data_IF_561849556548
#
_entry.id   IF_561849556548
#
_cell.length_a   1.000
_cell.length_b   1.000
_cell.length_c   1.000
_cell.angle_alpha   90.00
_cell.angle_beta   90.00
_cell.angle_gamma   90.00
#
_symmetry.space_group_name_H-M   'P 1'
#
loop_
_entity.id
_entity.type
_entity.pdbx_description
1 polymer ?
#
# COMPACT_ATOMS: atom_id res chain seq x y z
N UNK A 1 -36.01 -44.84 -27.22
CA UNK A 1 -36.91 -45.36 -26.17
C UNK A 1 -36.13 -44.56 -24.57
N UNK A 2 -35.79 -43.42 -24.97
CA UNK A 2 -36.88 -42.32 -24.34
C UNK A 2 -37.50 -42.92 -23.05
N UNK A 3 -36.90 -41.88 -22.01
CA UNK A 3 -37.47 -40.90 -21.31
C UNK A 3 -36.95 -40.38 -19.97
N UNK A 4 -37.38 -39.09 -20.19
CA UNK A 4 -37.32 -37.93 -18.96
C UNK A 4 -38.64 -38.01 -18.83
N UNK A 5 -39.37 -37.69 -17.68
CA UNK A 5 -40.00 -36.20 -17.43
C UNK A 5 -38.72 -35.25 -16.50
N UNK A 6 -38.60 -34.24 -16.34
CA UNK A 6 -39.72 -33.18 -16.57
C UNK A 6 -40.07 -32.43 -15.64
N UNK A 7 -39.58 -31.10 -14.73
CA UNK A 7 -40.98 -30.28 -14.78
C UNK A 7 -40.03 -29.18 -13.15
N UNK A 8 -39.57 -28.42 -13.59
CA UNK A 8 -39.85 -26.73 -12.95
C UNK A 8 -39.79 -26.69 -11.16
N UNK A 9 -39.07 -25.67 -11.01
CA UNK A 9 -39.24 -24.33 -10.48
C UNK A 9 -39.64 -24.44 -8.86
N UNK A 10 -38.75 -23.59 -8.50
CA UNK A 10 -39.36 -22.61 -6.85
C UNK A 10 -37.52 -22.07 -6.22
N UNK A 11 -37.82 -20.44 -6.48
CA UNK A 11 -36.43 -19.81 -5.64
C UNK A 11 -37.56 -19.43 -4.24
N UNK A 12 -36.69 -19.84 -3.82
CA UNK A 12 -36.95 -19.83 -2.14
C UNK A 12 -35.80 -18.30 -1.31
N UNK A 13 -36.22 -17.24 -2.10
CA UNK A 13 -36.50 -16.33 -0.83
C UNK A 13 -37.24 -16.26 0.35
N UNK A 14 -36.55 -16.18 1.55
CA UNK A 14 -37.21 -15.90 3.04
C UNK A 14 -35.79 -15.42 3.84
N UNK A 15 -36.20 -14.65 5.25
CA UNK A 15 -36.32 -13.22 4.92
C UNK A 15 -35.78 -12.59 5.60
N UNK A 16 -35.90 -11.27 5.66
CA UNK A 16 -35.44 -10.03 5.89
C UNK A 16 -36.24 -9.79 7.35
N UNK A 17 -35.98 -10.03 8.58
CA UNK A 17 -36.62 -9.58 9.77
C UNK A 17 -35.20 -8.49 10.65
N UNK A 18 -35.87 -7.35 10.56
CA UNK A 18 -35.85 -6.11 11.43
C UNK A 18 -35.56 -5.68 12.71
N UNK A 19 -33.99 -5.61 13.48
CA UNK A 19 -34.08 -4.65 14.36
C UNK A 19 -32.76 -4.64 14.66
N UNK A 20 -32.17 -3.38 14.71
CA UNK A 20 -32.46 -1.79 15.58
C UNK A 20 -31.69 -2.17 16.80
N UNK A 21 -30.53 -1.63 16.87
CA UNK A 21 -29.85 -1.07 17.64
C UNK A 21 -29.33 0.75 17.45
N UNK A 22 -30.57 1.47 18.01
CA UNK A 22 -30.07 2.60 18.15
C UNK A 22 -29.17 3.30 19.09
N UNK A 23 -28.28 4.21 19.03
CA UNK A 23 -27.66 5.20 19.87
C UNK A 23 -28.65 5.35 21.04
N UNK A 24 -28.08 5.46 22.55
CA UNK A 24 -28.45 5.96 23.63
C UNK A 24 -27.25 6.74 24.36
N UNK A 25 -27.50 8.22 24.18
CA UNK A 25 -26.56 9.43 24.90
C UNK A 25 -27.33 9.49 26.16
N UNK A 26 -26.46 9.49 27.07
CA UNK A 26 -26.22 10.59 28.53
C UNK A 26 -27.31 11.56 28.79
N UNK A 27 -27.26 11.08 30.11
CA UNK A 27 -27.39 12.62 30.77
C UNK A 27 -26.54 12.84 31.96
N UNK A 28 -26.31 14.19 32.06
CA UNK A 28 -25.39 14.57 33.13
C UNK A 28 -26.24 15.14 34.68
N UNK A 29 -25.18 15.38 35.39
CA UNK A 29 -25.30 16.60 36.67
C UNK A 29 -25.87 16.05 38.13
N UNK A 30 -25.32 16.14 39.06
CA UNK A 30 -25.23 17.22 39.80
C UNK A 30 -23.89 17.41 41.16
N UNK A 31 -23.46 18.36 41.08
CA UNK A 31 -22.92 19.14 42.66
C UNK A 31 -21.62 18.37 43.58
N UNK A 32 -20.68 19.23 43.35
CA UNK A 32 -19.59 20.04 44.34
C UNK A 32 -19.00 19.57 46.20
N UNK A 33 -18.30 20.31 46.63
CA UNK A 33 -17.42 21.16 46.54
C UNK A 33 -15.65 21.47 46.70
N UNK A 34 -15.28 22.39 46.05
CA UNK A 34 -14.56 23.44 46.40
C UNK A 34 -13.38 22.77 47.51
N UNK A 35 -12.14 23.40 47.34
CA UNK A 35 -10.43 24.02 47.65
C UNK A 35 -9.94 24.68 46.90
N UNK A 36 -8.59 25.17 46.88
CA UNK A 36 -8.88 26.92 47.25
C UNK A 36 -7.88 27.20 46.10
N UNK A 37 -8.12 28.85 46.27
CA UNK A 37 -7.16 30.02 45.27
C UNK A 37 -5.80 30.09 45.65
N UNK A 38 -5.29 30.56 44.84
CA UNK A 38 -3.94 31.58 45.05
C UNK A 38 -3.85 31.80 43.55
N UNK A 39 -4.12 32.98 43.63
CA UNK A 39 -3.53 34.21 42.16
C UNK A 39 -2.90 35.02 42.44
N UNK A 40 -2.02 35.18 41.57
CA UNK A 40 -0.75 36.66 41.84
C UNK A 40 -0.34 36.34 40.35
N UNK A 41 -0.89 37.44 39.61
CA UNK A 41 0.10 38.19 38.11
C UNK A 41 0.31 39.26 38.35
N UNK A 42 0.82 40.13 37.27
CA UNK A 42 2.07 40.13 36.14
C UNK A 42 2.77 40.67 35.82
N UNK A 43 4.00 40.28 35.14
CA UNK A 43 4.84 41.42 33.96
C UNK A 43 5.30 40.99 32.86
N UNK A 44 5.25 42.00 31.89
CA UNK A 44 5.73 41.25 30.37
C UNK A 44 6.73 41.81 30.07
N UNK A 45 6.80 40.81 28.94
CA UNK A 45 7.75 41.45 27.78
C UNK A 45 8.25 40.03 26.71
N UNK A 46 7.42 40.69 25.41
CA UNK A 46 7.91 40.58 24.15
C UNK A 46 9.03 39.22 23.39
N UNK A 47 8.30 38.28 22.91
CA UNK A 47 8.92 37.52 21.98
C UNK A 47 7.61 36.51 20.90
N UNK A 48 7.23 37.21 19.88
CA UNK A 48 6.52 37.12 18.44
C UNK A 48 7.30 36.47 17.87
N UNK A 49 7.30 35.15 18.32
CA UNK A 49 8.50 33.88 16.18
C UNK A 49 7.15 33.11 16.40
N UNK A 50 6.31 33.25 15.46
CA UNK A 50 5.20 32.27 15.03
C UNK A 50 5.89 30.97 14.33
N UNK A 51 6.23 29.80 15.01
CA UNK A 51 6.25 28.76 14.87
C UNK A 51 4.89 27.61 14.01
N UNK A 52 5.03 28.20 12.66
CA UNK A 52 4.12 27.33 11.56
C UNK A 52 4.45 26.20 11.81
N UNK A 53 3.61 25.38 12.18
CA UNK A 53 3.53 23.94 12.11
C UNK A 53 2.38 23.62 11.01
N UNK A 54 2.59 22.64 9.76
CA UNK A 54 2.38 22.72 9.02
C UNK A 54 1.17 21.14 9.04
N UNK A 55 0.28 21.27 9.72
CA UNK A 55 -0.52 20.18 10.03
C UNK A 55 -1.92 20.67 9.84
N UNK A 56 -1.92 20.49 8.13
CA UNK A 56 -3.34 20.10 7.66
C UNK A 56 -3.77 20.35 6.37
N UNK A 57 -2.87 20.92 5.46
CA UNK A 57 -2.53 21.16 4.43
C UNK A 57 -1.97 19.34 3.33
N UNK A 58 -0.76 19.13 3.90
CA UNK A 58 -0.68 17.53 2.99
C UNK A 58 -1.79 16.90 3.00
N UNK A 59 -2.61 16.15 3.75
CA UNK A 59 -3.48 15.36 3.89
C UNK A 59 -4.68 15.65 3.26
N UNK A 60 -5.37 16.60 3.09
CA UNK A 60 -6.08 17.13 2.22
C UNK A 60 -5.31 16.72 0.73
N UNK A 61 -4.32 16.97 0.56
CA UNK A 61 -3.79 16.67 -0.79
C UNK A 61 -3.74 15.47 -1.62
N UNK A 62 -3.37 14.87 -0.76
CA UNK A 62 -3.11 12.94 -0.42
C UNK A 62 -4.26 12.58 -1.42
N UNK A 63 -5.86 12.91 -0.64
CA UNK A 63 -6.87 12.71 -1.20
C UNK A 63 -7.48 13.44 -2.66
N UNK A 64 -7.23 14.53 -2.65
CA UNK A 64 -7.44 15.22 -3.66
C UNK A 64 -7.03 14.90 -5.04
N UNK A 65 -5.86 14.12 -5.03
CA UNK A 65 -4.41 14.18 -5.56
C UNK A 65 -5.24 12.45 -5.98
N UNK A 66 -5.70 11.82 -5.25
CA UNK A 66 -6.00 10.13 -5.80
C UNK A 66 -7.36 10.37 -6.38
N UNK A 67 -8.38 11.55 -6.16
CA UNK A 67 -9.92 11.59 -6.95
C UNK A 67 -9.15 12.00 -8.54
N UNK A 68 -8.08 12.55 -8.37
CA UNK A 68 -8.02 13.67 -9.72
C UNK A 68 -6.75 12.06 -10.86
N UNK A 69 -6.57 11.63 -9.92
CA UNK A 69 -5.86 10.26 -10.87
C UNK A 69 -6.54 8.86 -11.34
N UNK A 70 -7.57 9.05 -10.01
CA UNK A 70 -8.61 7.90 -10.64
C UNK A 70 -8.35 6.54 -9.48
N UNK A 71 -9.28 5.29 -9.58
CA UNK A 71 -9.43 4.47 -8.81
C UNK A 71 -8.57 3.49 -8.83
N UNK A 72 -7.15 3.74 -9.48
CA UNK A 72 -6.01 2.84 -9.95
C UNK A 72 -5.06 3.11 -8.75
N UNK A 73 -4.78 4.47 -8.09
CA UNK A 73 -3.97 4.97 -7.10
C UNK A 73 -4.67 4.78 -6.15
N UNK A 74 -4.10 4.07 -4.67
CA UNK A 74 -4.58 3.92 -3.66
C UNK A 74 -3.33 4.06 -2.50
N UNK A 75 -3.85 5.12 -1.82
CA UNK A 75 -3.33 5.47 -0.59
C UNK A 75 -3.53 4.39 0.63
N UNK A 76 -2.50 4.21 1.75
CA UNK A 76 -2.83 3.44 2.51
C UNK A 76 -2.53 4.93 3.58
N UNK A 77 -4.10 4.20 4.19
CA UNK A 77 -4.09 5.20 5.33
C UNK A 77 -3.13 5.88 6.00
N UNK A 78 -3.31 7.37 6.10
CA UNK A 78 -1.91 8.21 6.71
C UNK A 78 -2.74 8.25 8.15
N UNK A 79 -1.16 7.57 9.22
CA UNK A 79 -1.46 8.00 10.47
C UNK A 79 -0.31 8.50 11.23
N UNK A 80 -0.31 9.24 12.37
CA UNK A 80 1.20 9.20 12.76
C UNK A 80 2.30 8.27 13.11
N UNK A 81 2.16 7.00 12.98
CA UNK A 81 3.24 5.90 12.79
C UNK A 81 3.84 5.99 11.64
N UNK A 82 3.19 5.64 10.17
CA UNK A 82 3.21 5.90 9.16
C UNK A 82 4.23 7.03 8.72
N UNK A 83 3.58 8.51 9.42
CA UNK A 83 4.66 9.65 8.80
C UNK A 83 5.74 10.10 9.79
N UNK A 84 5.93 9.23 11.17
CA UNK A 84 7.04 8.86 12.12
C UNK A 84 8.44 8.12 11.06
N UNK A 85 7.64 6.86 10.52
CA UNK A 85 8.66 6.14 9.39
C UNK A 85 8.90 6.60 8.14
N UNK A 86 7.76 7.79 7.72
CA UNK A 86 8.65 8.69 6.46
C UNK A 86 9.70 9.47 6.50
N UNK A 87 9.48 10.50 8.48
CA UNK A 87 10.38 11.30 8.43
C UNK A 87 11.50 10.48 8.72
N UNK A 88 11.77 9.87 9.38
CA UNK A 88 13.06 8.92 9.86
C UNK A 88 13.98 8.67 8.19
N UNK A 89 12.89 7.95 7.38
CA UNK A 89 13.77 7.55 5.85
C UNK A 89 14.03 8.87 5.23
N UNK A 90 13.26 10.26 5.44
CA UNK A 90 13.41 11.23 5.18
C UNK A 90 14.86 12.04 5.13
N UNK A 91 15.48 11.50 6.54
CA UNK A 91 16.37 12.58 7.16
C UNK A 91 17.88 11.77 6.90
N UNK A 92 18.73 13.04 6.52
CA UNK A 92 19.50 12.63 5.93
C UNK A 92 20.66 12.73 7.51
N UNK A 93 19.88 12.76 8.20
CA UNK A 93 20.85 12.37 9.78
C UNK A 93 20.88 11.13 10.48
N UNK A 94 19.74 10.62 10.25
CA UNK A 94 19.52 9.09 10.53
C UNK A 94 20.35 8.50 10.26
N UNK A 95 20.82 7.44 11.12
CA UNK A 95 21.74 6.22 11.05
C UNK A 95 21.45 5.63 9.86
N UNK A 96 21.96 4.47 9.55
CA UNK A 96 21.97 3.77 8.55
C UNK A 96 20.87 2.70 9.04
N UNK A 97 21.26 2.27 10.45
CA UNK A 97 20.29 0.91 11.20
C UNK A 97 18.97 1.69 11.20
N UNK A 98 18.62 2.89 11.43
CA UNK A 98 17.53 3.63 11.96
C UNK A 98 17.08 3.57 10.46
N UNK A 99 17.03 4.06 9.35
CA UNK A 99 17.27 3.69 8.39
C UNK A 99 16.09 2.76 7.86
N UNK A 100 17.21 1.25 7.51
CA UNK A 100 16.61 0.03 7.27
C UNK A 100 15.58 -0.02 8.01
N UNK A 101 15.47 -0.05 9.42
CA UNK A 101 14.41 -0.95 10.36
C UNK A 101 13.35 0.07 9.82
N UNK A 102 13.24 1.27 9.67
CA UNK A 102 11.92 2.17 9.91
C UNK A 102 11.46 1.62 7.88
N UNK A 103 12.46 1.81 6.95
CA UNK A 103 12.24 1.40 6.01
C UNK A 103 11.30 -0.47 6.00
N UNK A 104 12.22 -1.19 6.59
CA UNK A 104 11.25 -2.27 6.80
C UNK A 104 10.31 -2.18 7.43
N UNK A 105 9.79 -1.56 8.30
CA UNK A 105 8.56 -1.29 8.77
C UNK A 105 7.86 -0.97 7.79
N UNK A 106 7.95 0.45 7.18
CA UNK A 106 7.06 0.68 6.41
C UNK A 106 6.95 -0.10 4.75
N UNK A 107 7.84 -1.14 4.27
CA UNK A 107 7.55 -2.41 3.55
C UNK A 107 6.46 -3.12 4.16
N UNK A 108 6.58 -3.36 5.49
CA UNK A 108 5.09 -4.27 5.85
C UNK A 108 4.08 -4.34 5.69
N UNK A 109 4.21 -2.91 6.41
CA UNK A 109 2.56 -2.28 6.06
C UNK A 109 2.14 -1.94 4.19
N UNK A 110 2.92 -1.83 3.58
CA UNK A 110 2.69 -1.72 2.07
C UNK A 110 2.56 -3.05 1.66
N UNK A 111 2.75 -3.59 1.90
CA UNK A 111 3.08 -5.53 2.23
C UNK A 111 2.09 -6.10 2.26
N UNK A 112 2.04 -5.82 3.58
CA UNK A 112 0.03 -6.53 3.93
C UNK A 112 -0.94 -6.01 3.20
N UNK A 113 -1.24 -4.54 3.04
CA UNK A 113 -2.27 -3.66 2.12
C UNK A 113 -2.03 -4.55 0.39
N UNK A 114 -0.82 -4.82 -0.14
CA UNK A 114 -0.71 -5.26 -1.46
C UNK A 114 -1.34 -6.76 -1.22
N UNK A 115 -0.96 -7.39 -0.06
CA UNK A 115 -1.84 -8.62 -0.43
C UNK A 115 -3.55 -8.79 0.28
N UNK A 116 -3.84 -8.02 1.00
CA UNK A 116 -5.17 -7.81 1.18
C UNK A 116 -5.90 -7.07 -0.70
N UNK A 117 -5.16 -6.74 -1.66
CA UNK A 117 -5.57 -6.61 -3.08
C UNK A 117 -5.74 -8.11 -3.60
N UNK A 118 -5.79 -9.19 -3.49
CA UNK A 118 -5.55 -10.66 -3.56
C UNK A 118 -6.88 -11.14 -3.65
N UNK A 119 -7.01 -11.88 -4.41
CA UNK A 119 -8.50 -12.78 -4.47
C UNK A 119 -8.41 -14.17 -3.08
N UNK A 120 -9.51 -13.77 -2.77
CA UNK A 120 -9.88 -15.00 -1.73
C UNK A 120 -11.19 -15.64 -1.85
N UNK A 121 -11.05 -16.79 -0.94
CA UNK A 121 -12.47 -17.35 -1.62
C UNK A 121 -13.23 -17.60 0.32
N UNK A 122 -14.48 -17.52 0.55
CA UNK A 122 -15.07 -17.60 1.65
C UNK A 122 -14.78 -19.07 2.13
N UNK A 123 -14.78 -19.19 3.21
CA UNK A 123 -14.43 -20.67 3.84
C UNK A 123 -15.03 -21.13 5.12
N UNK A 124 -15.56 -21.88 5.58
CA UNK A 124 -15.91 -22.51 6.84
C UNK A 124 -14.60 -23.30 7.68
N UNK A 125 -14.35 -22.99 8.77
CA UNK A 125 -13.60 -23.85 9.62
C UNK A 125 -14.66 -24.48 11.04
N UNK A 126 -13.87 -25.45 11.63
CA UNK A 126 -14.33 -25.85 12.37
C UNK A 126 -13.42 -25.41 13.76
N UNK A 127 -13.70 -23.95 14.50
CA UNK A 127 -12.74 -24.25 15.90
C UNK A 127 -12.22 -25.07 16.78
N UNK A 128 -11.31 -25.29 17.73
CA UNK A 128 -11.36 -26.18 18.47
C UNK A 128 -11.99 -26.19 19.82
N UNK A 129 -13.01 -25.36 19.62
CA UNK A 129 -14.58 -25.08 20.78
C UNK A 129 -15.56 -25.96 19.62
N UNK A 130 -15.40 -26.79 18.61
CA UNK A 130 -16.54 -27.49 17.97
C UNK A 130 -17.47 -26.27 17.22
N UNK A 131 -17.05 -25.00 17.21
CA UNK A 131 -18.20 -23.75 16.71
C UNK A 131 -17.70 -23.95 15.03
N UNK A 132 -18.59 -23.19 14.68
CA UNK A 132 -18.67 -22.89 12.89
C UNK A 132 -17.96 -21.59 12.60
N UNK A 133 -16.53 -21.32 12.37
CA UNK A 133 -16.80 -20.20 12.12
C UNK A 133 -16.08 -19.50 10.33
N UNK A 134 -16.84 -18.31 9.95
CA UNK A 134 -16.93 -17.50 8.47
C UNK A 134 -15.90 -17.02 8.39
N UNK A 135 -14.96 -17.60 7.51
CA UNK A 135 -14.02 -16.87 7.01
C UNK A 135 -13.15 -16.66 5.66
N UNK A 136 -12.02 -16.48 5.79
CA UNK A 136 -11.84 -16.56 4.55
C UNK A 136 -9.92 -17.24 3.97
N UNK A 137 -10.02 -17.20 2.58
CA UNK A 137 -8.98 -18.02 2.21
C UNK A 137 -8.45 -17.47 1.25
N UNK A 138 -7.25 -17.02 1.06
CA UNK A 138 -6.14 -16.29 -0.13
C UNK A 138 -6.19 -17.45 -1.58
N UNK A 139 -6.75 -17.39 -2.37
CA UNK A 139 -6.32 -17.83 -3.49
C UNK A 139 -4.71 -18.01 -4.05
N UNK A 140 -4.44 -19.45 -4.39
CA UNK A 140 -3.09 -19.95 -5.10
C UNK A 140 -3.21 -19.20 -6.09
N UNK A 141 -1.73 -18.95 -6.60
CA UNK A 141 -1.31 -18.17 -8.01
C UNK A 141 -0.86 -16.69 -7.99
N UNK A 142 -0.17 -16.13 -6.98
CA UNK A 142 -0.14 -14.84 -6.44
C UNK A 142 1.41 -14.74 -6.91
N UNK A 143 2.18 -14.36 -7.17
CA UNK A 143 3.67 -14.17 -7.15
C UNK A 143 4.30 -12.66 -6.96
N UNK A 144 5.52 -12.50 -6.31
CA UNK A 144 6.14 -11.01 -6.38
C UNK A 144 7.07 -10.85 -7.49
N UNK A 145 7.53 -9.64 -8.27
CA UNK A 145 8.46 -9.27 -9.56
C UNK A 145 9.29 -8.22 -8.53
N UNK A 146 10.50 -8.43 -8.66
CA UNK A 146 11.59 -7.23 -7.45
C UNK A 146 12.18 -6.62 -9.15
N UNK A 147 11.88 -5.07 -9.24
CA UNK A 147 12.68 -4.32 -10.30
C UNK A 147 14.14 -4.15 -9.20
N UNK A 148 15.03 -4.52 -9.64
CA UNK A 148 16.27 -4.58 -9.61
C UNK A 148 16.97 -3.10 -9.58
N UNK A 149 17.80 -1.87 -8.20
CA UNK A 149 17.91 -3.22 -6.92
C UNK A 149 17.14 -2.79 -6.04
N UNK A 150 16.26 -1.31 -5.83
CA UNK A 150 15.99 -0.96 -4.77
C UNK A 150 14.49 -1.84 -4.70
N UNK A 151 13.85 -2.78 -5.32
CA UNK A 151 12.93 -3.58 -5.04
C UNK A 151 13.31 -4.74 -4.39
N UNK A 152 14.58 -5.27 -4.43
CA UNK A 152 14.94 -6.20 -3.75
C UNK A 152 14.61 -5.93 -2.10
N UNK A 153 14.76 -4.37 -1.54
CA UNK A 153 14.38 -4.50 -0.37
C UNK A 153 13.01 -5.36 0.30
N UNK A 154 12.37 -4.91 -0.94
CA UNK A 154 10.93 -5.23 -0.26
C UNK A 154 10.96 -6.51 -0.19
N UNK A 155 11.26 -7.88 -1.14
CA UNK A 155 11.18 -9.24 -1.00
C UNK A 155 11.47 -9.59 0.37
N UNK A 156 11.62 -9.07 1.24
CA UNK A 156 12.10 -9.39 2.81
C UNK A 156 10.44 -9.59 3.47
N UNK A 157 9.88 -8.55 3.33
CA UNK A 157 8.82 -8.59 3.64
C UNK A 157 7.81 -8.84 3.39
N UNK A 158 8.27 -9.49 2.04
CA UNK A 158 6.75 -10.12 1.34
C UNK A 158 7.14 -11.68 1.58
N UNK A 159 8.35 -12.24 1.99
CA UNK A 159 8.56 -13.53 2.40
C UNK A 159 7.67 -13.45 3.74
N UNK A 160 8.47 -12.67 4.50
CA UNK A 160 7.67 -12.55 5.56
C UNK A 160 6.07 -12.64 5.90
N UNK A 161 5.19 -11.92 5.35
CA UNK A 161 3.98 -12.47 4.97
C UNK A 161 3.10 -13.87 4.65
N UNK A 162 4.08 -14.27 3.56
CA UNK A 162 3.85 -15.48 2.27
C UNK A 162 5.12 -16.39 2.16
N UNK A 163 5.35 -17.20 3.21
CA UNK A 163 6.45 -18.14 3.00
C UNK A 163 7.08 -18.88 1.98
N UNK A 164 5.70 -19.27 1.02
CA UNK A 164 5.35 -19.77 -0.28
C UNK A 164 5.50 -19.22 -1.85
N UNK A 165 5.29 -17.62 -1.91
CA UNK A 165 5.15 -16.91 -2.81
C UNK A 165 6.86 -17.17 -3.64
N UNK A 166 6.54 -16.98 -5.11
CA UNK A 166 7.55 -16.84 -6.06
C UNK A 166 8.17 -15.38 -6.40
N UNK A 167 8.99 -15.31 -6.31
CA UNK A 167 9.70 -14.34 -6.58
C UNK A 167 10.14 -14.38 -8.27
N UNK A 168 9.92 -13.24 -9.10
CA UNK A 168 10.74 -12.71 -10.26
C UNK A 168 11.21 -11.65 -9.88
N UNK A 169 12.45 -11.95 -10.84
CA UNK A 169 13.49 -10.34 -11.18
C UNK A 169 13.75 -9.50 -12.51
N UNK A 170 13.57 -8.41 -12.07
CA UNK A 170 14.31 -7.44 -13.13
C UNK A 170 15.11 -6.64 -13.23
N UNK A 171 16.09 -6.59 -14.23
CA UNK A 171 16.99 -5.22 -14.43
C UNK A 171 16.99 -4.51 -15.33
N UNK A 172 16.45 -3.58 -14.95
CA UNK A 172 16.47 -2.35 -15.40
C UNK A 172 17.46 -1.07 -15.24
N UNK A 173 18.23 -0.92 -16.30
CA UNK A 173 19.11 0.36 -16.08
C UNK A 173 18.86 1.69 -17.66
N UNK A 174 18.32 2.90 -17.22
CA UNK A 174 18.52 4.01 -17.97
C UNK A 174 19.86 4.26 -18.31
N UNK A 175 20.47 4.02 -19.74
CA UNK A 175 21.49 4.56 -20.41
C UNK A 175 21.53 6.13 -20.27
N UNK A 176 22.78 5.99 -19.98
CA UNK A 176 23.38 7.55 -19.60
C UNK A 176 23.28 8.72 -20.39
N UNK A 177 23.71 7.90 -22.00
CA UNK A 177 23.62 9.21 -23.35
C UNK A 177 22.50 9.33 -23.73
N UNK A 178 21.46 8.18 -23.56
CA UNK A 178 20.34 8.01 -24.66
C UNK A 178 18.93 7.80 -23.69
N UNK A 179 19.20 8.21 -22.35
CA UNK A 179 18.37 8.33 -21.15
C UNK A 179 16.79 7.27 -21.42
N UNK A 180 17.30 6.53 -22.24
CA UNK A 180 16.52 5.49 -22.48
C UNK A 180 16.53 4.22 -21.01
N UNK A 181 15.38 3.81 -20.31
CA UNK A 181 15.53 2.51 -20.00
C UNK A 181 15.40 1.16 -20.90
N UNK A 182 16.74 0.51 -20.70
CA UNK A 182 16.88 -0.87 -20.93
C UNK A 182 16.89 -2.12 -20.17
N UNK A 183 16.75 -3.11 -20.52
CA UNK A 183 16.11 -4.73 -20.12
C UNK A 183 17.17 -4.98 -20.20
N UNK A 184 18.48 -5.35 -19.17
CA UNK A 184 19.29 -6.57 -18.83
C UNK A 184 19.18 -7.60 -18.67
N UNK A 185 17.97 -7.99 -17.59
CA UNK A 185 17.78 -9.04 -16.92
C UNK A 185 16.28 -9.11 -16.42
N UNK A 186 15.39 -10.22 -16.99
CA UNK A 186 14.79 -10.95 -16.74
C UNK A 186 14.20 -11.92 -16.43
N UNK A 187 13.72 -12.56 -15.00
CA UNK A 187 13.83 -13.76 -15.00
C UNK A 187 12.28 -14.03 -13.90
N UNK A 188 11.55 -14.85 -14.57
CA UNK A 188 10.39 -15.02 -13.81
C UNK A 188 9.72 -16.52 -13.34
N UNK A 189 8.69 -16.49 -12.70
CA UNK A 189 8.04 -18.20 -12.68
C UNK A 189 7.67 -18.59 -14.26
N UNK A 190 8.30 -19.81 -14.60
CA UNK A 190 7.88 -20.18 -16.08
C UNK A 190 6.05 -20.28 -16.04
N UNK A 191 5.40 -20.06 -15.21
CA UNK A 191 3.84 -19.73 -15.31
C UNK A 191 3.39 -18.15 -15.09
N UNK A 192 3.81 -17.26 -15.04
CA UNK A 192 3.73 -16.06 -14.71
C UNK A 192 2.22 -15.33 -15.40
N UNK A 193 2.47 -15.87 -16.51
CA UNK A 193 1.39 -15.24 -17.73
C UNK A 193 -0.43 -16.02 -17.05
N UNK A 194 -0.67 -16.57 -15.79
CA UNK A 194 -1.90 -17.21 -14.90
C UNK A 194 -1.79 -16.26 -14.06
N UNK A 195 -0.43 -15.58 -13.15
CA UNK A 195 -0.66 -15.10 -11.86
C UNK A 195 -1.02 -13.76 -11.93
N UNK A 196 -1.40 -13.20 -10.57
CA UNK A 196 -1.26 -12.02 -10.19
C UNK A 196 -0.31 -11.47 -9.68
N UNK A 197 0.23 -10.39 -10.11
CA UNK A 197 1.55 -9.62 -9.44
C UNK A 197 1.62 -8.71 -9.17
N UNK A 198 3.17 -8.84 -7.95
CA UNK A 198 2.90 -8.10 -7.32
C UNK A 198 4.43 -7.38 -7.28
N UNK A 199 4.29 -6.38 -8.07
CA UNK A 199 5.39 -5.82 -8.67
C UNK A 199 6.23 -4.36 -7.87
N UNK A 200 7.36 -4.65 -7.52
CA UNK A 200 8.01 -4.15 -6.02
C UNK A 200 9.10 -2.92 -6.63
N UNK A 201 8.73 -1.89 -6.17
CA UNK A 201 9.84 -0.71 -5.94
C UNK A 201 9.63 0.20 -5.40
N UNK A 202 10.25 0.38 -4.53
CA UNK A 202 9.84 1.73 -3.32
C UNK A 202 9.53 3.08 -3.92
N UNK A 203 10.50 3.80 -4.97
CA UNK A 203 10.24 4.95 -4.69
C UNK A 203 9.57 5.16 -6.88
N UNK A 204 9.11 5.70 -6.61
CA UNK A 204 8.52 6.22 -8.17
C UNK A 204 8.89 7.74 -8.54
N UNK A 205 9.40 8.15 -9.07
CA UNK A 205 9.84 9.40 -9.45
C UNK A 205 9.33 9.97 -10.88
N UNK A 206 9.82 9.56 -11.97
CA UNK A 206 9.51 9.61 -12.93
C UNK A 206 8.58 8.61 -13.82
N UNK A 207 8.26 7.55 -13.13
CA UNK A 207 7.54 6.17 -13.74
C UNK A 207 8.50 5.18 -14.78
N UNK A 208 9.55 5.91 -15.46
CA UNK A 208 10.07 5.26 -16.75
C UNK A 208 9.99 3.80 -16.33
N UNK A 209 11.13 3.71 -15.15
CA UNK A 209 11.60 2.05 -14.94
C UNK A 209 10.24 0.92 -14.12
N UNK A 210 9.43 1.39 -14.00
CA UNK A 210 8.05 0.73 -13.73
C UNK A 210 7.26 0.62 -15.36
N UNK A 211 7.02 1.97 -15.65
CA UNK A 211 6.83 1.44 -17.44
C UNK A 211 7.77 0.45 -18.31
N UNK A 212 8.40 0.01 -18.27
CA UNK A 212 9.50 -0.84 -18.43
C UNK A 212 9.46 -1.69 -18.58
N UNK A 213 9.37 -2.02 -16.96
CA UNK A 213 8.99 -3.45 -16.01
C UNK A 213 7.41 -3.90 -16.26
N UNK A 214 6.89 -2.95 -16.81
CA UNK A 214 5.24 -3.35 -17.06
C UNK A 214 5.36 -4.10 -18.78
N UNK A 215 5.75 -3.68 -19.14
CA UNK A 215 6.02 -3.89 -20.77
C UNK A 215 6.92 -5.41 -21.06
N UNK A 216 7.91 -4.94 -20.32
CA UNK A 216 8.32 -6.63 -20.13
C UNK A 216 7.82 -7.69 -19.65
N UNK A 217 6.76 -7.67 -18.18
CA UNK A 217 5.97 -8.52 -17.98
C UNK A 217 4.53 -9.34 -19.00
N UNK A 218 4.38 -7.74 -19.91
CA UNK A 218 3.28 -7.94 -20.77
C UNK A 218 3.58 -9.04 -21.71
N UNK A 219 4.80 -8.77 -22.35
CA UNK A 219 5.94 -9.78 -23.64
C UNK A 219 5.85 -11.32 -22.78
N UNK A 220 5.90 -11.27 -21.57
CA UNK A 220 6.12 -12.45 -21.27
C UNK A 220 3.52 -12.83 -20.86
N UNK A 221 3.40 -11.99 -21.14
CA UNK A 221 1.55 -12.89 -21.09
C UNK A 221 1.24 -12.27 -20.28
N UNK A 222 1.56 -11.25 -19.07
CA UNK A 222 1.04 -10.95 -18.14
C UNK A 222 0.15 -9.85 -18.34
N UNK A 223 -1.04 -8.99 -18.49
CA UNK A 223 -1.77 -8.47 -18.26
C UNK A 223 -1.98 -7.26 -17.69
N UNK A 224 -1.86 -6.19 -17.76
CA UNK A 224 -1.86 -4.76 -16.78
C UNK A 224 -3.00 -4.87 -15.68
N UNK A 225 -3.74 -5.18 -15.92
CA UNK A 225 -4.81 -5.06 -15.30
C UNK A 225 -4.78 -6.26 -13.44
N UNK A 226 -3.36 -7.32 -13.65
CA UNK A 226 -3.32 -7.97 -12.96
C UNK A 226 -2.06 -8.01 -12.28
N UNK A 227 -1.51 -7.41 -12.16
CA UNK A 227 -0.39 -5.83 -11.74
C UNK A 227 -0.82 -4.60 -10.70
N UNK A 228 -0.21 -5.19 -9.62
CA UNK A 228 -0.18 -4.08 -8.47
C UNK A 228 1.00 -4.21 -7.99
N UNK A 229 1.04 -2.38 -8.50
CA UNK A 229 2.49 -2.08 -7.88
C UNK A 229 2.75 -1.67 -7.04
N UNK A 230 3.16 -2.14 -5.64
CA UNK A 230 3.55 -1.56 -4.72
C UNK A 230 4.75 -0.62 -4.84
N UNK A 231 4.74 0.50 -4.12
CA UNK A 231 5.87 1.78 -3.71
C UNK A 231 5.74 1.92 -2.28
N UNK A 232 6.62 2.72 -1.47
CA UNK A 232 6.39 3.72 -0.51
C UNK A 232 6.16 4.78 -1.18
N UNK A 233 7.25 5.73 -2.08
CA UNK A 233 6.91 6.93 -2.19
C UNK A 233 6.71 6.88 -3.62
N UNK A 234 5.86 8.25 -3.90
CA UNK A 234 5.20 8.27 -5.21
C UNK A 234 5.45 9.62 -5.36
N UNK A 235 6.02 10.29 -6.78
CA UNK A 235 5.50 11.57 -7.22
C UNK A 235 4.37 11.87 -8.00
N UNK A 236 3.51 12.89 -8.42
CA UNK A 236 2.31 13.00 -8.91
C UNK A 236 2.65 12.35 -10.42
N UNK A 237 3.82 12.98 -10.80
CA UNK A 237 4.25 12.75 -12.08
C UNK A 237 4.24 11.32 -12.58
N UNK A 238 5.20 10.48 -11.57
CA UNK A 238 5.05 9.29 -11.79
C UNK A 238 4.45 8.51 -11.39
N UNK A 239 3.16 8.33 -11.07
CA UNK A 239 1.77 8.10 -10.75
C UNK A 239 1.02 8.23 -12.02
N UNK A 240 0.89 9.58 -12.51
CA UNK A 240 -0.02 9.75 -13.78
C UNK A 240 0.96 9.34 -15.30
N UNK A 241 2.11 8.95 -14.78
CA UNK A 241 3.09 8.41 -16.03
C UNK A 241 2.52 6.90 -16.46
N UNK A 242 2.61 6.36 -15.18
CA UNK A 242 2.27 5.16 -15.35
C UNK A 242 0.93 4.93 -15.50
N UNK A 243 -0.10 5.23 -15.20
CA UNK A 243 -1.43 5.28 -15.33
C UNK A 243 -1.88 5.50 -16.80
N UNK A 244 -1.68 6.76 -17.59
CA UNK A 244 -1.53 6.92 -18.82
C UNK A 244 -1.30 5.99 -19.81
N UNK A 245 0.07 5.15 -19.56
CA UNK A 245 0.11 3.92 -20.46
C UNK A 245 -0.43 2.81 -19.68
N UNK A 246 -1.16 2.75 -18.71
CA UNK A 246 -1.53 1.56 -18.18
C UNK A 246 -2.82 1.54 -17.24
N UNK A 247 -3.77 1.93 -18.00
CA UNK A 247 -5.41 2.34 -17.61
C UNK A 247 -5.74 1.38 -16.02
N UNK A 248 -5.21 -0.01 -16.57
CA UNK A 248 -5.86 -1.13 -15.75
C UNK A 248 -4.96 -1.44 -14.44
N UNK A 249 -3.78 -0.51 -14.45
CA UNK A 249 -2.71 -1.37 -13.75
C UNK A 249 -3.11 -0.79 -11.77
N UNK A 250 -2.87 -1.01 -10.87
CA UNK A 250 -3.01 -0.84 -10.15
C UNK A 250 -2.22 0.30 -8.85
N UNK A 251 -1.88 0.85 -8.53
CA UNK A 251 -0.39 1.52 -7.73
C UNK A 251 -1.08 1.72 -6.38
N UNK A 252 -0.12 1.33 -5.70
CA UNK A 252 -0.49 0.79 -4.29
C UNK A 252 0.60 1.95 -3.36
N UNK A 253 0.49 3.09 -2.67
CA UNK A 253 1.55 4.07 -2.20
C UNK A 253 1.63 4.25 -0.99
N UNK A 254 2.20 5.09 0.00
CA UNK A 254 2.07 5.51 1.48
C UNK A 254 1.72 6.64 1.40
N UNK A 255 2.37 7.07 0.31
CA UNK A 255 2.02 9.00 0.38
C UNK A 255 2.33 9.22 -1.31
N UNK A 256 1.97 10.49 -2.08
CA UNK A 256 2.15 10.99 -2.47
C UNK A 256 3.09 12.46 -2.40
N UNK A 257 4.09 12.65 -2.75
CA UNK A 257 4.88 13.98 -2.81
C UNK A 257 5.60 14.06 -3.86
N UNK A 258 5.99 15.54 -3.88
CA UNK A 258 6.62 16.63 -5.08
C UNK A 258 8.25 15.49 -5.41
N UNK A 259 8.38 15.06 -4.09
CA UNK A 259 9.90 15.12 -4.09
C UNK A 259 9.68 13.54 -3.50
N UNK A 260 11.28 12.88 -3.94
CA UNK A 260 10.90 11.34 -3.40
C UNK A 260 12.38 11.27 -2.84
N UNK A 261 12.29 10.50 -2.14
CA UNK A 261 13.63 9.74 -1.27
C UNK A 261 14.41 9.22 -2.41
N UNK A 262 15.37 9.71 -3.35
CA UNK A 262 15.99 9.13 -4.75
C UNK A 262 17.50 8.40 -4.16
N UNK A 263 17.66 8.49 -3.40
CA UNK A 263 18.63 7.80 -1.91
C UNK A 263 18.64 6.36 -1.69
N UNK A 264 17.08 6.67 -1.22
CA UNK A 264 16.66 4.69 -0.75
C UNK A 264 17.87 3.72 -1.16
N UNK A 265 17.79 3.06 -2.67
CA UNK A 265 18.69 2.15 -2.62
C UNK A 265 19.66 2.26 -1.77
N UNK A 266 20.56 3.48 -2.22
CA UNK A 266 21.73 4.09 -1.66
C UNK A 266 22.06 3.43 -0.35
N UNK A 267 21.19 4.19 0.25
CA UNK A 267 21.42 4.31 1.60
C UNK A 267 20.78 3.08 2.25
N UNK A 268 20.00 1.85 1.85
CA UNK A 268 19.05 0.97 2.37
C UNK A 268 20.57 -0.22 1.99
N UNK A 269 20.99 -0.10 0.85
CA UNK A 269 22.11 -1.42 0.38
C UNK A 269 23.66 -0.61 1.26
N UNK A 270 23.91 0.58 1.44
CA UNK A 270 25.15 0.65 1.80
C UNK A 270 26.10 1.05 0.91
N UNK A 271 25.64 1.94 -0.10
CA UNK A 271 26.72 2.01 -1.20
C UNK A 271 26.31 3.43 -1.46
N UNK A 272 25.91 4.34 -0.96
CA UNK A 272 26.10 5.88 -0.66
C UNK A 272 27.38 6.15 -0.49
#
# INVERSE_FOLDING_TARGET
MSDQPGGNSASKTMPTLLAGYAHSSIPTELDRPACDEASLNPESSSGSGNCDAPTSESLLGDREFSQQIGSQLKLLPMNDQIRELQTIIRDKTASRGDFMFSADRLIRLVVEEGLNQLPYKECMVTTPTGYKYEGVKFEKGNCGVSIMRSGEAMEQGLRDCCRSIRIGKILIQSDEETQRAKVYYAKFPPDIYRRKVLLMYPILSTGNTVIEAVKVLIEHGVQPSVIILLSLFSTPHGAKSIIQEFPEITILTTEVHPVAPTHFGQKYFGTD
#
